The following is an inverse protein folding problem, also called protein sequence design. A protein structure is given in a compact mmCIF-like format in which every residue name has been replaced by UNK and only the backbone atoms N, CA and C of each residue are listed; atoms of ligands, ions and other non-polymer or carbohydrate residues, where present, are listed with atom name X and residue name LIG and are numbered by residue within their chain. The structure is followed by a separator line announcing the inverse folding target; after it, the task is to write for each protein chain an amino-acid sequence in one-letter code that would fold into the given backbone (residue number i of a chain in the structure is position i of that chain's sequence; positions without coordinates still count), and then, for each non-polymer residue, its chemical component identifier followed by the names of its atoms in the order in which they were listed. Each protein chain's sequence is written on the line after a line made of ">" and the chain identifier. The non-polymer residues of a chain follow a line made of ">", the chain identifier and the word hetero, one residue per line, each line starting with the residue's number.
data_IF_016110955114
#
_entry.id   IF_016110955114
#
_cell.length_a   1.000
_cell.length_b   1.000
_cell.length_c   1.000
_cell.angle_alpha   90.00
_cell.angle_beta   90.00
_cell.angle_gamma   90.00
#
_symmetry.space_group_name_H-M   'P 1'
#
loop_
_entity.id
_entity.type
_entity.pdbx_description
1 polymer ?
#
# COMPACT_ATOMS: atom_id res chain seq x y z
N UNK A 1 18.90 -4.34 -14.35
CA UNK A 1 18.39 -3.39 -12.50
C UNK A 1 16.81 -3.39 -12.58
N UNK A 2 15.89 -3.39 -11.65
CA UNK A 2 15.07 -3.18 -11.31
C UNK A 2 15.19 -3.19 -10.02
N UNK A 3 15.37 -1.78 -9.35
CA UNK A 3 15.60 -1.42 -7.89
C UNK A 3 14.52 -2.07 -6.78
N UNK A 4 15.35 -3.32 -6.01
CA UNK A 4 14.48 -3.52 -4.90
C UNK A 4 13.87 -2.56 -4.17
N UNK A 5 12.60 -2.48 -3.91
CA UNK A 5 12.03 -1.45 -3.70
C UNK A 5 12.27 -1.95 -1.59
N UNK A 6 13.52 -1.24 -1.14
CA UNK A 6 13.71 -1.37 0.06
C UNK A 6 12.57 -0.73 1.11
N UNK A 7 11.97 -0.03 0.63
CA UNK A 7 10.84 1.16 1.77
C UNK A 7 9.74 0.51 1.50
N UNK A 8 9.90 0.10 3.61
CA UNK A 8 9.00 -0.46 3.93
C UNK A 8 7.60 0.77 4.53
N UNK A 9 7.76 1.98 3.86
CA UNK A 9 6.67 3.22 3.52
C UNK A 9 6.53 3.77 2.15
N UNK A 10 5.03 3.77 1.77
CA UNK A 10 4.69 4.05 0.70
C UNK A 10 3.62 5.21 1.15
N UNK A 11 3.70 6.24 0.48
CA UNK A 11 3.06 7.70 0.64
C UNK A 11 2.76 7.99 -0.73
N UNK A 12 1.49 8.53 -0.50
CA UNK A 12 0.92 9.16 -1.38
C UNK A 12 0.35 10.71 -1.37
N UNK A 13 -0.48 11.82 -2.28
CA UNK A 13 -0.77 12.74 -2.28
C UNK A 13 -2.29 12.67 -3.31
N UNK A 14 -3.64 13.21 -2.73
CA UNK A 14 -4.57 13.09 -3.53
C UNK A 14 -4.75 14.74 -3.46
N UNK A 15 -4.31 15.32 -4.65
CA UNK A 15 -4.70 16.67 -5.09
C UNK A 15 -5.71 17.17 -5.41
N UNK A 16 -6.10 16.93 -6.55
CA UNK A 16 -6.76 17.66 -7.10
C UNK A 16 -8.55 17.32 -6.93
N UNK A 17 -8.68 15.82 -6.72
CA UNK A 17 -10.21 15.47 -6.53
C UNK A 17 -10.37 14.27 -5.66
N UNK A 18 -11.54 14.11 -4.99
CA UNK A 18 -11.62 12.82 -4.25
C UNK A 18 -11.01 11.77 -4.83
N UNK A 19 -10.27 10.66 -4.03
CA UNK A 19 -10.40 9.89 -5.12
C UNK A 19 -10.16 8.41 -4.00
N UNK A 20 -10.62 7.10 -4.60
CA UNK A 20 -10.21 5.67 -4.21
C UNK A 20 -9.70 5.32 -3.58
N UNK A 21 -8.65 5.49 -2.72
CA UNK A 21 -7.54 4.16 -2.55
C UNK A 21 -8.10 2.67 -2.29
N UNK A 22 -7.47 1.79 -3.24
CA UNK A 22 -7.85 0.35 -2.96
C UNK A 22 -7.04 -0.20 -2.54
N UNK A 23 -6.50 -0.90 -1.65
CA UNK A 23 -5.77 -2.26 -1.06
C UNK A 23 -6.23 -3.52 -1.37
N UNK A 24 -5.65 -4.25 -1.97
CA UNK A 24 -6.08 -5.75 -1.87
C UNK A 24 -4.43 -6.40 -1.38
N UNK A 25 -5.44 -7.76 -0.95
CA UNK A 25 -4.40 -8.88 -0.31
C UNK A 25 -3.79 -9.16 -1.60
N UNK A 26 -2.80 -9.62 -1.73
CA UNK A 26 -2.37 -10.95 -2.90
C UNK A 26 -2.52 -12.10 -2.57
N UNK A 27 -2.33 -12.36 -1.59
CA UNK A 27 -3.01 -13.84 -0.69
C UNK A 27 -4.37 -14.43 -0.61
N UNK A 28 -5.19 -13.07 -0.15
CA UNK A 28 -6.48 -13.47 -0.22
C UNK A 28 -7.42 -12.46 -0.84
N UNK A 29 -7.59 -12.67 -1.89
CA UNK A 29 -8.33 -11.56 -2.83
C UNK A 29 -9.14 -10.90 -2.54
N UNK A 30 -10.60 -11.73 -1.83
CA UNK A 30 -11.73 -10.86 -0.51
C UNK A 30 -11.13 -10.24 0.02
N UNK A 31 -10.00 -10.42 0.61
CA UNK A 31 -9.40 -9.07 1.83
C UNK A 31 -9.40 -7.48 0.91
N UNK A 32 -10.17 -6.77 0.90
CA UNK A 32 -9.95 -5.36 0.32
C UNK A 32 -10.61 -4.58 1.64
N UNK A 33 -9.27 -3.62 1.17
CA UNK A 33 -9.73 -2.06 2.13
C UNK A 33 -10.17 -1.11 1.38
N UNK A 34 -11.03 -0.22 1.35
CA UNK A 34 -11.08 0.85 -0.07
C UNK A 34 -11.32 2.39 0.88
N UNK A 35 -10.28 3.61 0.98
CA UNK A 35 -10.36 4.73 2.27
C UNK A 35 -10.27 5.93 0.50
N UNK A 36 -11.79 6.45 1.27
CA UNK A 36 -11.63 7.80 0.55
C UNK A 36 -11.08 8.95 0.82
N UNK A 37 -10.07 9.47 -0.35
CA UNK A 37 -9.04 10.36 0.13
C UNK A 37 -9.75 11.55 -0.61
N UNK A 38 -10.11 12.37 0.49
CA UNK A 38 -9.89 14.09 0.35
C UNK A 38 -9.12 14.92 -0.80
N UNK A 39 -9.54 16.19 -1.05
CA UNK A 39 -8.31 16.48 -2.00
C UNK A 39 -7.62 17.16 -1.11
N UNK A 40 -6.56 16.98 -1.50
CA UNK A 40 -4.92 17.55 -0.60
C UNK A 40 -4.48 16.91 0.10
N UNK A 41 -4.98 15.46 0.65
CA UNK A 41 -4.76 14.73 2.09
C UNK A 41 -3.62 13.87 1.09
N UNK A 42 -2.71 14.05 2.20
CA UNK A 42 -1.27 12.89 2.50
C UNK A 42 -1.92 11.45 2.91
N UNK A 43 -1.76 10.50 2.42
CA UNK A 43 -1.84 8.73 3.30
C UNK A 43 -0.37 8.54 2.89
N UNK A 44 -0.29 7.76 4.08
CA UNK A 44 0.73 6.80 4.35
C UNK A 44 0.46 5.55 4.93
N UNK A 45 0.86 4.73 4.23
CA UNK A 45 1.02 3.00 4.15
C UNK A 45 2.52 2.48 4.87
N UNK A 46 2.40 2.28 6.06
CA UNK A 46 3.36 1.58 6.54
C UNK A 46 4.01 -0.15 6.86
N UNK A 47 4.04 -0.48 6.40
CA UNK A 47 4.54 -1.95 6.55
C UNK A 47 5.33 -2.14 7.14
N UNK A 48 4.62 -3.15 8.26
CA UNK A 48 5.02 -3.65 9.40
C UNK A 48 5.79 -4.80 8.91
N UNK A 49 7.08 -5.12 9.07
CA UNK A 49 7.91 -6.08 9.06
C UNK A 49 7.25 -7.42 10.08
N UNK A 50 6.79 -8.06 9.56
CA UNK A 50 5.77 -9.18 10.10
C UNK A 50 4.33 -9.51 9.68
N UNK A 51 4.28 -9.14 9.44
CA UNK A 51 3.07 -9.22 8.47
C UNK A 51 2.80 -9.35 6.84
N UNK A 52 4.14 -9.21 5.91
CA UNK A 52 4.26 -9.16 4.80
C UNK A 52 5.34 -10.71 4.43
N UNK A 53 4.75 -11.77 5.65
CA UNK A 53 4.90 -13.64 5.12
C UNK A 53 4.14 -14.06 4.80
N UNK A 54 2.92 -12.80 4.55
CA UNK A 54 1.90 -13.15 3.97
C UNK A 54 1.34 -12.46 2.57
N UNK A 55 2.63 -11.73 1.80
CA UNK A 55 2.73 -11.08 0.40
C UNK A 55 4.14 -11.50 -0.63
N UNK A 56 4.93 -12.66 -0.21
CA UNK A 56 5.87 -13.04 -1.27
C UNK A 56 7.16 -12.07 -1.14
N UNK A 57 7.57 -12.33 0.34
CA UNK A 57 8.99 -11.39 0.62
C UNK A 57 9.91 -12.35 0.00
N UNK A 58 10.89 -11.82 -0.17
CA UNK A 58 12.40 -12.58 -0.83
C UNK A 58 12.19 -13.49 0.01
N UNK A 59 12.33 -14.99 -0.36
CA UNK A 59 13.57 -16.21 0.29
C UNK A 59 14.41 -15.63 0.33
N UNK A 60 15.33 -15.71 1.43
CA UNK A 60 16.75 -16.03 1.77
C UNK A 60 16.41 -17.73 1.90
#
# INVERSE_FOLDING_TARGET
>A
DFPQFCGCTIAGLSLLSPSVLRLRSLREPREQLELLLEPRSLYVLRCIWGSLRGLGGPSG
#
